data_IF_433458228734
#
_entry.id   IF_433458228734
#
_cell.length_a   1.000
_cell.length_b   1.000
_cell.length_c   1.000
_cell.angle_alpha   90.00
_cell.angle_beta   90.00
_cell.angle_gamma   90.00
#
_symmetry.space_group_name_H-M   'P 1'
#
loop_
_entity.id
_entity.type
_entity.pdbx_description
1 polymer ?
#
# COMPACT_ATOMS: atom_id res chain seq x y z
N UNK A 1 -10.63 -3.61 -20.29
CA UNK A 1 -11.18 -4.71 -19.61
C UNK A 1 -10.33 -5.37 -18.77
N UNK A 2 -10.21 -5.88 -17.58
CA UNK A 2 -8.99 -6.24 -16.77
C UNK A 2 -8.36 -7.67 -17.42
N UNK A 3 -7.22 -7.81 -16.76
CA UNK A 3 -6.80 -8.67 -17.64
C UNK A 3 -6.44 -10.19 -16.47
N UNK A 4 -7.48 -11.01 -17.41
CA UNK A 4 -7.82 -12.24 -16.72
C UNK A 4 -6.98 -12.50 -15.50
N UNK A 5 -5.77 -11.99 -15.35
CA UNK A 5 -5.06 -12.38 -14.02
C UNK A 5 -4.81 -11.09 -12.95
N UNK A 6 -5.88 -10.67 -12.98
CA UNK A 6 -5.83 -9.54 -12.15
C UNK A 6 -6.24 -9.82 -11.01
N UNK A 7 -5.79 -9.51 -9.88
CA UNK A 7 -6.72 -9.79 -8.45
C UNK A 7 -6.78 -8.49 -7.45
N UNK A 8 -7.92 -8.60 -6.67
CA UNK A 8 -8.02 -7.72 -6.29
C UNK A 8 -7.68 -7.81 -4.36
N UNK A 9 -7.22 -7.52 -3.64
CA UNK A 9 -7.03 -7.59 -2.17
C UNK A 9 -7.64 -6.14 -1.45
N UNK A 10 -8.37 -6.51 -0.36
CA UNK A 10 -9.04 -5.70 0.38
C UNK A 10 -7.91 -5.46 1.77
N UNK A 11 -7.32 -3.98 2.19
CA UNK A 11 -6.69 -4.45 3.60
C UNK A 11 -7.31 -3.81 4.62
N UNK A 12 -8.09 -3.87 5.98
CA UNK A 12 -8.76 -3.01 6.76
C UNK A 12 -7.86 -2.52 7.60
N UNK A 13 -7.57 -1.26 7.37
CA UNK A 13 -6.56 -0.80 8.28
C UNK A 13 -6.94 -0.75 10.04
N UNK A 14 -8.27 -1.01 10.36
CA UNK A 14 -8.22 -0.99 11.51
C UNK A 14 -7.70 -2.21 12.38
N UNK A 15 -7.22 -3.00 11.58
CA UNK A 15 -6.79 -4.28 12.31
C UNK A 15 -5.17 -3.99 12.75
N UNK A 16 -4.67 -2.36 12.34
CA UNK A 16 -3.42 -1.82 13.11
C UNK A 16 -4.22 -0.78 13.94
N UNK A 17 -5.23 -0.01 14.08
CA UNK A 17 -5.85 0.82 14.89
C UNK A 17 -6.85 0.82 15.59
N UNK A 18 -7.25 0.15 15.78
CA UNK A 18 -8.75 -0.61 16.49
C UNK A 18 -9.91 0.09 16.21
N UNK A 19 -10.31 1.08 17.40
CA UNK A 19 -11.35 2.07 16.57
C UNK A 19 -10.85 3.33 17.17
N UNK A 20 -9.69 3.45 16.88
CA UNK A 20 -9.55 4.80 16.95
C UNK A 20 -9.11 6.12 15.46
N UNK A 21 -10.48 6.89 15.37
CA UNK A 21 -10.28 7.71 14.50
C UNK A 21 -9.30 8.62 13.86
N UNK A 22 -8.65 8.81 15.65
CA UNK A 22 -7.28 9.50 14.92
C UNK A 22 -6.08 9.12 14.45
N UNK A 23 -5.89 7.50 14.80
CA UNK A 23 -4.42 6.62 14.57
C UNK A 23 -5.51 6.07 13.01
N UNK A 24 -6.50 6.00 12.60
CA UNK A 24 -6.83 5.63 11.05
C UNK A 24 -6.47 6.87 10.29
N UNK A 25 -6.86 8.30 10.94
CA UNK A 25 -6.55 9.09 9.82
C UNK A 25 -4.94 9.35 9.51
N UNK A 26 -4.42 9.05 11.08
CA UNK A 26 -2.68 8.94 10.43
C UNK A 26 -2.36 7.93 9.80
N UNK A 27 -3.04 6.61 9.68
CA UNK A 27 -2.13 5.36 9.52
C UNK A 27 -2.75 6.13 7.20
N UNK A 28 -3.81 6.30 7.54
CA UNK A 28 -4.19 6.65 6.16
C UNK A 28 -3.34 7.96 5.32
N UNK A 29 -2.73 8.99 5.90
CA UNK A 29 -1.98 10.08 5.72
C UNK A 29 -0.78 9.14 5.71
N UNK A 30 -0.45 8.40 6.34
CA UNK A 30 1.19 7.55 6.03
C UNK A 30 0.89 6.92 4.81
N UNK A 31 -0.03 5.95 4.33
CA UNK A 31 -0.01 5.25 2.79
C UNK A 31 -0.34 6.11 1.66
N UNK A 32 -0.59 7.49 2.13
CA UNK A 32 -0.99 8.32 1.00
C UNK A 32 0.13 9.53 1.05
N UNK A 33 0.77 9.61 2.13
CA UNK A 33 1.96 10.44 1.96
C UNK A 33 1.42 11.94 1.17
N UNK A 34 2.40 13.24 1.45
CA UNK A 34 2.23 14.28 1.16
C UNK A 34 2.33 14.03 -0.42
N UNK A 35 0.27 15.19 -0.88
CA UNK A 35 0.11 15.07 -1.94
C UNK A 35 0.01 13.87 -2.49
N UNK A 36 -0.25 12.72 -1.76
CA UNK A 36 -0.40 10.75 -2.75
C UNK A 36 0.90 10.53 -2.89
N UNK A 37 1.91 11.13 -2.53
CA UNK A 37 3.27 10.83 -3.16
C UNK A 37 3.81 9.43 -3.24
N UNK A 38 3.45 8.79 -1.68
CA UNK A 38 3.95 7.86 -1.39
C UNK A 38 3.04 6.49 -1.64
N UNK A 39 1.65 6.70 -2.09
CA UNK A 39 0.99 5.61 -2.78
C UNK A 39 1.26 5.81 -4.19
N UNK A 40 1.68 6.75 -5.14
CA UNK A 40 2.33 6.65 -6.35
C UNK A 40 3.54 6.21 -6.27
N UNK A 41 4.76 6.20 -5.55
CA UNK A 41 5.74 5.51 -5.36
C UNK A 41 5.50 4.03 -5.25
N UNK A 42 4.56 3.37 -4.15
CA UNK A 42 4.15 1.67 -4.17
C UNK A 42 3.19 1.29 -5.27
N UNK A 43 2.62 2.29 -6.27
CA UNK A 43 2.00 1.63 -7.54
C UNK A 43 3.15 1.41 -8.40
N UNK A 44 3.91 2.70 -8.97
CA UNK A 44 4.76 3.06 -9.68
C UNK A 44 5.58 1.65 -9.67
N UNK A 45 6.34 1.74 -8.49
CA UNK A 45 7.59 0.58 -8.31
C UNK A 45 6.84 -1.29 -7.98
N UNK A 46 5.70 -1.41 -7.39
CA UNK A 46 5.40 -2.04 -7.49
C UNK A 46 4.71 -2.92 -8.82
N UNK A 47 4.00 -2.13 -9.42
CA UNK A 47 3.02 -1.99 -10.77
C UNK A 47 1.63 -2.65 -10.22
N UNK A 48 1.20 -2.65 -9.13
CA UNK A 48 -0.14 -2.01 -8.49
C UNK A 48 -0.79 -1.12 -8.49
N UNK A 49 -2.39 -1.00 -8.91
CA UNK A 49 -3.17 0.33 -8.24
C UNK A 49 -3.61 0.31 -6.98
N UNK A 50 -3.46 0.92 -6.38
CA UNK A 50 -4.19 1.24 -4.79
C UNK A 50 -4.79 2.84 -4.39
N UNK A 51 -5.84 1.75 -4.04
CA UNK A 51 -6.77 3.17 -3.75
C UNK A 51 -6.78 2.96 -2.12
N UNK A 52 -7.04 4.13 -1.32
CA UNK A 52 -6.87 4.70 0.04
C UNK A 52 -8.24 5.03 0.01
N UNK A 53 -9.66 4.57 1.34
CA UNK A 53 -10.42 5.05 0.95
C UNK A 53 -11.52 4.49 2.26
N UNK A 54 -11.67 5.34 3.00
CA UNK A 54 -12.34 5.57 4.29
C UNK A 54 -11.56 4.80 5.23
N UNK A 55 -12.16 3.43 5.31
CA UNK A 55 -10.81 2.72 6.83
C UNK A 55 -9.95 1.34 5.66
N UNK A 56 -10.18 1.42 3.89
CA UNK A 56 -9.80 0.04 3.43
C UNK A 56 -8.93 0.92 2.50
N UNK A 57 -7.38 -0.57 2.28
CA UNK A 57 -6.76 -0.21 1.56
C UNK A 57 -7.19 -0.93 0.47
N UNK A 58 -7.61 -0.70 -1.22
CA UNK A 58 -7.88 -1.49 -1.85
C UNK A 58 -6.34 -1.62 -3.14
N UNK A 59 -6.19 -3.07 -3.15
CA UNK A 59 -4.44 -3.49 -4.52
C UNK A 59 -5.19 -4.11 -5.21
N UNK A 60 -5.07 -3.79 -6.25
CA UNK A 60 -5.49 -4.48 -7.43
C UNK A 60 -4.25 -4.54 -8.88
N UNK A 61 -3.64 -5.62 -8.89
CA UNK A 61 -2.70 -6.23 -9.91
C UNK A 61 -2.26 -7.90 -9.89
N UNK A 62 -1.41 -8.06 -10.47
CA UNK A 62 -0.77 -9.32 -10.53
C UNK A 62 -0.50 -9.89 -9.03
N UNK A 63 -0.18 -11.20 -9.03
CA UNK A 63 0.28 -11.86 -7.63
C UNK A 63 1.26 -11.28 -7.09
N UNK A 64 2.21 -11.23 -8.15
CA UNK A 64 3.37 -10.57 -7.31
C UNK A 64 3.35 -8.69 -7.26
N UNK A 65 2.75 -8.06 -8.18
CA UNK A 65 2.62 -6.77 -7.88
C UNK A 65 1.61 -6.18 -6.73
N UNK A 66 0.99 -7.03 -6.32
CA UNK A 66 -0.34 -7.38 -5.08
C UNK A 66 0.84 -7.48 -3.39
N UNK A 67 1.28 -8.58 -4.04
CA UNK A 67 2.22 -9.03 -2.85
C UNK A 67 3.35 -7.78 -2.40
N UNK A 68 4.27 -7.65 -3.47
CA UNK A 68 5.22 -5.83 -3.14
C UNK A 68 4.18 -5.05 -2.44
N UNK A 69 2.83 -4.94 -3.04
CA UNK A 69 2.31 -3.82 -2.32
C UNK A 69 1.54 -3.76 -1.08
N UNK A 70 1.46 -4.82 -0.96
CA UNK A 70 0.61 -4.96 0.58
C UNK A 70 1.57 -5.42 1.84
N UNK A 71 3.14 -6.07 1.30
CA UNK A 71 4.06 -5.58 2.28
C UNK A 71 3.98 -3.84 2.59
N UNK A 72 4.09 -3.36 1.53
CA UNK A 72 4.46 -1.99 1.50
C UNK A 72 3.58 -1.42 2.62
N UNK A 73 2.03 -1.49 2.26
CA UNK A 73 0.99 -1.04 3.20
C UNK A 73 0.85 -1.37 4.86
N UNK A 74 1.80 -2.66 4.64
CA UNK A 74 1.58 -3.57 5.60
C UNK A 74 2.93 -2.52 6.93
N UNK A 75 3.73 -2.65 6.34
CA UNK A 75 5.23 -1.57 6.98
C UNK A 75 4.75 -0.12 7.12
N UNK A 76 3.95 0.21 6.37
CA UNK A 76 3.71 1.39 6.76
C UNK A 76 2.58 1.77 7.99
N UNK A 77 1.53 0.77 8.11
CA UNK A 77 0.61 0.43 9.25
C UNK A 77 1.01 0.02 10.78
N UNK A 78 2.43 -0.55 10.18
CA UNK A 78 3.25 -1.24 11.27
C UNK A 78 4.43 0.23 11.76
N UNK A 79 4.14 1.09 11.26
CA UNK A 79 4.68 1.77 11.53
C UNK A 79 6.07 2.10 11.26
N UNK A 80 7.16 1.57 10.17
CA UNK A 80 7.94 1.63 9.55
C UNK A 80 8.03 3.54 8.63
N UNK A 81 9.16 4.04 8.26
CA UNK A 81 9.35 4.83 7.75
C UNK A 81 9.56 4.77 6.48
N UNK A 82 8.96 6.00 5.66
CA UNK A 82 8.50 5.69 4.57
C UNK A 82 10.03 5.65 3.48
N UNK A 83 11.22 6.12 4.14
CA UNK A 83 12.47 5.16 3.30
C UNK A 83 12.72 3.74 3.28
N UNK A 84 12.61 3.77 4.70
CA UNK A 84 12.45 1.82 4.74
C UNK A 84 11.59 1.06 3.70
N UNK A 85 10.14 1.64 3.67
CA UNK A 85 9.48 1.37 2.32
C UNK A 85 9.83 1.66 0.83
N UNK A 86 10.65 2.73 1.01
CA UNK A 86 10.72 3.23 -0.44
C UNK A 86 12.51 1.99 -0.43
N UNK A 87 12.92 1.76 0.31
CA UNK A 87 13.92 0.67 -0.14
C UNK A 87 13.86 -0.38 -0.42
N UNK A 88 12.83 -0.84 0.43
CA UNK A 88 12.38 -2.21 -0.05
C UNK A 88 11.77 -2.62 -1.33
N UNK A 89 10.74 -1.55 -1.77
CA UNK A 89 10.19 -1.36 -3.01
C UNK A 89 10.94 -1.00 -4.61
N UNK A 90 12.45 -0.82 -4.11
CA UNK A 90 13.29 -0.66 -5.31
C UNK A 90 14.39 -1.38 -5.12
N UNK A 91 14.41 -2.37 -4.16
CA UNK A 91 15.02 -4.13 -4.07
C UNK A 91 13.81 -4.44 -5.10
N UNK A 92 12.70 -4.87 -4.36
CA UNK A 92 11.75 -5.37 -5.20
C UNK A 92 11.43 -5.00 -6.75
N UNK A 93 11.75 -4.17 -7.15
CA UNK A 93 11.65 -3.91 -9.18
C UNK A 93 12.52 -4.44 -9.35
N UNK A 94 14.07 -4.47 -9.01
CA UNK A 94 15.51 -4.90 -9.72
C UNK A 94 15.24 -6.66 -9.82
N UNK A 95 14.86 -7.05 -9.16
CA UNK A 95 14.56 -8.44 -9.07
C UNK A 95 13.36 -8.98 -9.82
N UNK A 96 12.99 -8.08 -10.68
CA UNK A 96 11.72 -8.72 -11.96
C UNK A 96 12.60 -8.45 -13.02
#
# INVERSE_FOLDING_TARGET
MLDPETYLVVVDIRDHTGHSRRRLERMRGRIIGRGGRTRRIIEEQSGAQVAVQGRTVSILGSLAAIEAAQVSVGMLLGGAEHGSVYHYLEGHRRGR
#
